data_IF_949570322797
#
_entry.id   IF_949570322797
#
_cell.length_a   1.000
_cell.length_b   1.000
_cell.length_c   1.000
_cell.angle_alpha   90.00
_cell.angle_beta   90.00
_cell.angle_gamma   90.00
#
_symmetry.space_group_name_H-M   'P 1'
#
loop_
_entity.id
_entity.type
_entity.pdbx_description
1 polymer ?
#
# COMPACT_ATOMS: atom_id res chain seq x y z
N UNK A 1 -14.99 -11.75 5.09
CA UNK A 1 -15.03 -10.13 5.16
C UNK A 1 -15.33 -10.16 3.72
N UNK A 2 -14.81 -10.43 2.77
CA UNK A 2 -14.85 -10.20 1.12
C UNK A 2 -16.01 -10.89 0.99
N UNK A 3 -16.72 -11.98 1.13
CA UNK A 3 -18.02 -12.51 0.79
C UNK A 3 -19.14 -11.68 2.01
N UNK A 4 -19.08 -10.52 2.28
CA UNK A 4 -19.77 -9.73 2.88
C UNK A 4 -20.17 -8.70 2.27
N UNK A 5 -18.88 -8.28 1.02
CA UNK A 5 -18.82 -6.85 0.56
C UNK A 5 -19.06 -7.34 -1.21
N UNK A 6 -18.82 -8.05 -1.38
CA UNK A 6 -18.96 -8.58 -3.15
C UNK A 6 -20.46 -8.58 -3.38
N UNK A 7 -21.47 -9.24 -2.64
CA UNK A 7 -22.74 -9.03 -3.21
C UNK A 7 -23.23 -7.49 -3.03
N UNK A 8 -23.12 -6.76 -2.82
CA UNK A 8 -23.19 -5.17 -2.69
C UNK A 8 -22.24 -4.12 -3.70
N UNK A 9 -21.44 -4.82 -3.99
CA UNK A 9 -20.39 -3.91 -4.50
C UNK A 9 -20.21 -4.55 -6.27
N UNK A 10 -20.38 -3.49 -7.30
CA UNK A 10 -19.89 -3.65 -8.56
C UNK A 10 -18.72 -4.07 -8.79
N UNK A 11 -17.36 -3.44 -8.03
CA UNK A 11 -15.96 -3.81 -8.13
C UNK A 11 -15.48 -3.76 -6.32
N UNK A 12 -14.76 -4.56 -6.28
CA UNK A 12 -14.22 -5.00 -5.16
C UNK A 12 -12.72 -5.53 -5.91
N UNK A 13 -12.00 -3.93 -4.93
CA UNK A 13 -10.61 -4.10 -4.98
C UNK A 13 -9.89 -4.50 -3.73
N UNK A 14 -9.16 -5.67 -3.50
CA UNK A 14 -8.54 -6.04 -2.21
C UNK A 14 -6.90 -5.56 -2.48
N UNK A 15 -6.40 -5.23 -1.52
CA UNK A 15 -5.14 -4.50 -1.81
C UNK A 15 -4.33 -5.51 -0.52
N UNK A 16 -2.88 -5.73 -1.17
CA UNK A 16 -1.90 -6.80 -0.29
C UNK A 16 -1.90 -4.84 1.03
N UNK A 17 -0.96 -5.76 1.94
CA UNK A 17 -0.27 -5.11 3.27
C UNK A 17 0.99 -4.30 1.93
N UNK A 18 1.39 -2.69 3.40
CA UNK A 18 2.58 -1.87 2.03
C UNK A 18 3.50 -3.18 2.02
N UNK A 19 4.31 -2.83 3.88
CA UNK A 19 5.67 -3.18 4.03
C UNK A 19 5.78 -3.34 5.51
N UNK A 20 6.67 -3.60 6.40
CA UNK A 20 7.10 -3.66 7.83
C UNK A 20 8.41 -3.39 7.91
N UNK A 21 8.84 -2.26 7.82
CA UNK A 21 9.99 -1.66 7.62
C UNK A 21 10.28 -1.20 6.70
N UNK A 22 11.30 -0.19 6.00
CA UNK A 22 12.38 0.19 4.92
C UNK A 22 12.94 -0.91 3.94
N UNK A 23 13.75 -1.94 5.46
CA UNK A 23 14.59 -2.79 5.13
C UNK A 23 14.06 -4.18 4.15
N UNK A 24 13.94 -3.99 2.65
CA UNK A 24 13.08 -5.29 1.77
C UNK A 24 13.88 -6.51 2.43
N UNK A 25 14.93 -6.83 3.19
CA UNK A 25 15.17 -7.96 3.71
C UNK A 25 15.22 -8.86 4.80
N UNK A 26 13.90 -7.53 5.19
CA UNK A 26 13.58 -8.19 6.68
C UNK A 26 12.83 -9.13 6.94
N UNK A 27 12.50 -10.05 7.68
CA UNK A 27 11.85 -11.07 7.97
C UNK A 27 10.51 -11.05 8.06
N UNK A 28 9.58 -9.87 8.14
CA UNK A 28 8.45 -9.57 8.10
C UNK A 28 8.38 -9.31 6.84
N UNK A 29 8.84 -8.66 6.36
CA UNK A 29 8.88 -8.16 4.30
C UNK A 29 8.35 -9.40 3.63
N UNK A 30 9.24 -10.73 3.90
CA UNK A 30 9.15 -12.26 3.79
C UNK A 30 7.95 -12.84 3.92
N UNK A 31 6.91 -12.60 5.00
CA UNK A 31 6.19 -13.06 5.39
C UNK A 31 4.86 -12.43 4.84
N UNK A 32 5.07 -10.80 4.50
CA UNK A 32 4.23 -10.31 3.94
C UNK A 32 4.11 -11.04 2.64
N UNK A 33 4.75 -10.95 1.29
CA UNK A 33 4.92 -11.43 0.19
C UNK A 33 4.39 -13.24 0.39
N UNK A 34 4.42 -13.56 1.17
CA UNK A 34 3.53 -14.97 1.79
C UNK A 34 2.17 -14.80 1.95
N UNK A 35 1.63 -13.55 2.34
CA UNK A 35 0.55 -13.37 2.65
C UNK A 35 -0.15 -12.93 1.76
N UNK A 36 0.35 -11.78 0.75
CA UNK A 36 0.00 -10.65 -0.69
C UNK A 36 -0.35 -12.02 -1.36
N UNK A 37 0.50 -13.38 -1.75
CA UNK A 37 0.21 -14.40 -2.38
C UNK A 37 -1.20 -15.33 -2.09
N UNK A 38 -1.25 -15.63 -0.91
CA UNK A 38 -2.37 -15.93 -0.57
C UNK A 38 -3.68 -15.20 -0.39
N UNK A 39 -3.59 -13.43 -0.36
CA UNK A 39 -4.58 -12.99 -0.74
C UNK A 39 -4.95 -12.76 -1.97
N UNK A 40 -4.29 -12.66 -3.21
CA UNK A 40 -4.11 -12.89 -4.56
C UNK A 40 -5.01 -14.06 -4.87
N UNK A 41 -4.54 -15.06 -4.52
CA UNK A 41 -5.22 -16.32 -4.55
C UNK A 41 -6.52 -16.40 -4.91
N UNK A 42 -6.78 -16.07 -3.51
CA UNK A 42 -8.13 -15.95 -2.79
C UNK A 42 -8.74 -14.51 -3.73
N UNK A 43 -8.48 -13.69 -4.02
CA UNK A 43 -8.75 -12.48 -5.03
C UNK A 43 -9.47 -13.47 -6.65
N UNK A 44 -8.66 -14.10 -6.53
CA UNK A 44 -8.81 -14.38 -7.94
C UNK A 44 -10.39 -15.50 -8.42
N UNK A 45 -10.46 -16.02 -7.40
CA UNK A 45 -11.46 -16.98 -7.50
C UNK A 45 -13.02 -15.99 -7.75
N UNK A 46 -12.93 -15.21 -7.80
CA UNK A 46 -14.12 -13.92 -7.76
C UNK A 46 -14.26 -13.25 -8.91
N UNK A 47 -15.08 -12.97 -10.19
CA UNK A 47 -15.42 -12.20 -11.02
C UNK A 47 -15.15 -11.03 -10.74
N UNK A 48 -15.50 -10.14 -9.97
CA UNK A 48 -16.18 -9.06 -9.11
C UNK A 48 -14.81 -8.21 -8.77
N UNK A 49 -13.93 -8.92 -8.20
CA UNK A 49 -12.46 -8.65 -7.60
C UNK A 49 -11.61 -8.40 -8.17
N UNK A 50 -10.77 -7.38 -7.94
CA UNK A 50 -9.10 -7.05 -8.67
C UNK A 50 -8.35 -7.02 -7.17
N UNK A 51 -7.04 -7.65 -7.47
CA UNK A 51 -6.15 -7.63 -6.70
C UNK A 51 -5.05 -6.17 -6.92
N UNK A 52 -5.08 -5.65 -5.93
CA UNK A 52 -3.60 -4.19 -5.57
C UNK A 52 -2.73 -4.96 -5.43
N UNK A 53 -1.59 -4.73 -5.83
CA UNK A 53 -0.04 -4.99 -5.18
C UNK A 53 0.83 -3.98 -4.61
N UNK A 54 0.02 -3.54 -3.60
CA UNK A 54 0.71 -2.00 -3.37
C UNK A 54 2.34 -2.73 -2.75
N UNK A 55 2.39 -3.55 -2.06
CA UNK A 55 3.85 -4.17 -1.21
C UNK A 55 4.83 -3.99 -2.33
N UNK A 56 4.99 -4.47 -3.67
CA UNK A 56 5.47 -4.51 -4.86
C UNK A 56 5.65 -3.49 -5.40
N UNK A 57 4.85 -2.27 -5.37
CA UNK A 57 4.85 -0.99 -5.56
C UNK A 57 5.96 -0.26 -4.44
N UNK A 58 5.92 -0.74 -3.32
CA UNK A 58 7.41 -0.24 -2.25
C UNK A 58 8.48 -0.84 -2.95
N UNK A 59 8.43 -1.97 -2.36
CA UNK A 59 9.87 -2.71 -3.15
C UNK A 59 10.57 -2.20 -4.42
N UNK A 60 9.58 -1.85 -5.58
CA UNK A 60 10.12 -1.21 -6.39
C UNK A 60 10.50 0.39 -6.27
N UNK A 61 9.91 0.84 -5.09
CA UNK A 61 10.22 2.65 -4.70
C UNK A 61 11.52 2.39 -4.48
N UNK A 62 11.47 1.40 -3.22
CA UNK A 62 12.57 1.23 -1.88
C UNK A 62 14.31 0.57 -2.49
N UNK A 63 14.09 -0.48 -3.87
CA UNK A 63 14.85 -0.90 -4.43
C UNK A 63 16.43 -0.39 -4.87
N UNK A 64 16.14 0.79 -5.22
CA UNK A 64 17.66 1.78 -5.31
C UNK A 64 17.76 2.61 -4.52
N UNK A 65 17.36 2.74 -3.09
CA UNK A 65 17.47 4.14 -2.03
C UNK A 65 18.09 3.04 -0.69
N UNK A 66 18.91 3.48 -0.16
CA UNK A 66 19.22 2.95 0.78
C UNK A 66 18.20 3.52 2.30
N UNK A 67 17.28 2.18 3.09
CA UNK A 67 16.45 2.38 3.66
C UNK A 67 17.51 1.99 5.62
N UNK A 68 16.93 2.53 6.44
CA UNK A 68 17.11 2.43 7.66
C UNK A 68 16.34 0.56 8.34
N UNK A 69 16.80 -0.04 9.52
CA UNK A 69 16.00 -0.82 9.76
C UNK A 69 15.34 -0.34 10.93
N UNK A 70 15.04 0.87 11.20
CA UNK A 70 14.04 1.62 11.81
C UNK A 70 12.42 1.07 11.50
N UNK A 71 11.96 0.48 12.72
CA UNK A 71 10.30 0.09 12.93
C UNK A 71 10.46 0.51 14.42
N UNK A 72 9.54 1.27 14.78
CA UNK A 72 8.83 1.82 15.57
C UNK A 72 8.30 0.26 16.80
N UNK A 73 8.95 -0.19 17.65
CA UNK A 73 8.36 -1.01 18.54
C UNK A 73 7.08 -0.71 19.33
N UNK A 74 6.88 0.73 20.00
CA UNK A 74 5.99 1.54 20.69
C UNK A 74 5.21 2.48 19.98
N UNK A 75 3.76 1.91 20.46
CA UNK A 75 2.42 2.25 19.76
C UNK A 75 2.93 3.94 20.36
N UNK A 76 2.81 3.77 21.53
CA UNK A 76 2.65 5.40 22.51
C UNK A 76 4.15 6.20 21.23
N UNK A 77 5.14 5.56 21.23
CA UNK A 77 6.23 6.97 20.56
C UNK A 77 5.21 7.25 19.26
N UNK A 78 4.40 6.22 18.60
CA UNK A 78 4.29 6.58 17.33
C UNK A 78 2.55 7.77 17.24
N UNK A 79 2.04 7.65 18.38
CA UNK A 79 0.70 8.32 18.91
C UNK A 79 1.54 9.71 19.36
N UNK A 80 2.24 9.88 19.86
CA UNK A 80 3.30 11.07 20.26
C UNK A 80 3.79 11.30 19.50
N UNK A 81 4.37 11.35 18.14
CA UNK A 81 5.33 11.74 16.85
C UNK A 81 3.82 11.85 16.00
N UNK A 82 2.71 11.41 15.76
CA UNK A 82 1.56 11.73 15.12
C UNK A 82 0.78 13.04 15.78
N UNK A 83 0.92 13.30 16.84
CA UNK A 83 0.00 13.97 17.46
C UNK A 83 0.41 15.17 17.99
N UNK A 84 2.06 15.26 18.07
CA UNK A 84 2.97 16.51 18.63
C UNK A 84 3.34 17.19 16.73
N UNK A 85 3.02 16.08 16.13
CA UNK A 85 3.74 16.05 14.05
C UNK A 85 2.44 16.64 13.27
N UNK A 86 1.62 17.09 13.84
CA UNK A 86 0.41 17.45 12.99
C UNK A 86 0.76 18.32 11.55
N UNK A 87 2.18 18.68 11.64
CA UNK A 87 2.49 19.48 9.89
C UNK A 87 2.67 17.83 9.26
N UNK A 88 2.38 17.54 8.20
CA UNK A 88 3.10 16.81 7.21
C UNK A 88 4.51 17.13 6.87
N UNK A 89 5.20 18.68 7.27
CA UNK A 89 6.53 18.35 6.77
C UNK A 89 7.38 18.52 7.89
N UNK A 90 7.33 18.28 8.92
CA UNK A 90 7.75 18.30 10.44
C UNK A 90 7.78 16.38 10.31
N UNK A 91 6.70 15.67 9.89
CA UNK A 91 6.84 14.16 9.79
C UNK A 91 7.51 13.81 8.83
N UNK A 92 7.96 14.35 7.94
CA UNK A 92 8.43 13.84 6.76
C UNK A 92 10.16 14.20 6.59
N UNK A 93 9.93 14.95 8.03
CA UNK A 93 11.36 15.60 8.33
C UNK A 93 11.85 14.32 9.25
N UNK A 94 11.41 13.99 10.40
CA UNK A 94 11.26 12.73 11.18
C UNK A 94 11.25 11.83 10.58
N UNK A 95 10.72 11.48 9.74
CA UNK A 95 10.82 9.74 8.65
C UNK A 95 12.24 9.74 8.05
N UNK A 96 12.83 10.97 7.35
CA UNK A 96 14.41 11.28 6.82
C UNK A 96 15.18 10.86 8.38
N UNK A 97 15.06 11.94 9.12
CA UNK A 97 16.21 11.68 10.16
C UNK A 97 15.98 9.87 10.68
N UNK A 98 15.28 9.47 10.58
CA UNK A 98 15.35 7.93 10.54
C UNK A 98 15.67 7.21 9.60
N UNK A 99 15.89 7.65 8.51
CA UNK A 99 16.43 7.07 7.70
C UNK A 99 15.38 6.40 6.40
N UNK A 100 13.99 6.81 6.97
CA UNK A 100 12.96 6.30 6.14
C UNK A 100 12.64 7.23 4.75
N UNK A 101 12.00 6.66 4.05
CA UNK A 101 11.52 7.27 2.70
C UNK A 101 10.43 7.59 2.20
N UNK A 102 9.13 6.27 2.77
CA UNK A 102 7.69 6.08 2.18
C UNK A 102 7.13 5.92 3.87
N UNK A 103 7.83 5.78 5.07
CA UNK A 103 7.25 5.78 6.35
C UNK A 103 7.73 6.90 7.09
N UNK A 104 6.62 6.84 8.11
CA UNK A 104 7.40 7.85 9.12
C UNK A 104 7.93 7.13 10.39
N UNK A 105 7.68 5.44 10.53
CA UNK A 105 8.13 4.68 11.82
C UNK A 105 8.19 3.23 11.14
N UNK A 106 8.32 3.00 9.61
CA UNK A 106 8.47 1.92 9.25
C UNK A 106 7.06 0.95 9.39
N UNK A 107 5.64 1.75 9.48
CA UNK A 107 4.76 1.64 9.10
C UNK A 107 3.63 2.23 8.76
N UNK A 108 3.80 3.36 9.19
CA UNK A 108 2.68 4.10 8.73
C UNK A 108 3.44 5.63 7.83
N UNK A 109 2.66 5.59 6.42
CA UNK A 109 3.04 6.48 5.24
C UNK A 109 3.10 7.85 6.19
N UNK A 110 4.36 8.09 5.41
CA UNK A 110 4.54 10.11 5.42
C UNK A 110 4.02 10.53 4.08
N UNK A 111 4.34 11.93 4.25
CA UNK A 111 3.58 11.98 2.70
C UNK A 111 4.00 11.60 1.24
N UNK A 112 5.40 11.39 1.06
CA UNK A 112 5.82 10.26 -0.05
C UNK A 112 4.89 8.84 -0.25
N UNK A 113 4.80 8.13 0.99
CA UNK A 113 4.60 6.89 0.64
C UNK A 113 2.83 7.01 0.60
N UNK A 114 1.99 8.16 1.43
CA UNK A 114 1.09 8.20 0.78
C UNK A 114 0.41 8.62 -0.58
N UNK A 115 1.01 9.35 -1.54
CA UNK A 115 1.13 10.40 -2.50
C UNK A 115 1.21 8.89 -3.47
N UNK A 116 1.85 8.04 -3.04
CA UNK A 116 2.42 6.56 -3.85
C UNK A 116 0.94 5.88 -4.03
N UNK A 117 0.81 5.96 -2.50
CA UNK A 117 -0.93 4.92 -2.70
C UNK A 117 -1.62 5.14 -3.47
N UNK A 118 -2.04 7.12 -3.81
CA UNK A 118 -3.12 7.63 -3.77
C UNK A 118 -3.40 7.26 -5.16
N UNK A 119 -2.07 7.71 -5.92
CA UNK A 119 -1.93 6.82 -6.96
C UNK A 119 -1.86 5.95 -7.79
N UNK A 120 -1.76 4.87 -7.03
CA UNK A 120 -2.10 4.05 -7.48
C UNK A 120 -3.46 3.23 -7.56
N UNK A 121 -4.05 3.81 -6.40
CA UNK A 121 -5.72 3.69 -5.88
C UNK A 121 -6.20 4.26 -7.16
N UNK A 122 -5.47 5.68 -7.55
CA UNK A 122 -6.90 6.27 -8.45
C UNK A 122 -6.12 5.45 -10.00
N UNK A 123 -4.87 5.19 -10.54
CA UNK A 123 -5.12 4.54 -11.27
C UNK A 123 -5.91 3.00 -11.49
N UNK A 124 -5.94 2.59 -10.91
CA UNK A 124 -6.72 1.17 -10.37
C UNK A 124 -8.57 1.54 -10.48
N UNK A 125 -8.79 2.75 -10.03
CA UNK A 125 -10.13 2.97 -10.07
C UNK A 125 -10.27 3.80 -11.31
N UNK A 126 -9.35 4.08 -11.88
CA UNK A 126 -9.44 4.89 -13.58
C UNK A 126 -10.14 3.34 -14.52
N UNK A 127 -8.81 2.21 -14.11
CA UNK A 127 -9.37 1.18 -14.91
C UNK A 127 -10.55 0.42 -14.57
N UNK A 128 -10.79 0.29 -13.61
CA UNK A 128 -12.23 -0.58 -13.58
C UNK A 128 -13.35 0.26 -13.97
N UNK A 129 -12.98 1.67 -13.68
CA UNK A 129 -14.24 2.78 -14.49
C UNK A 129 -14.33 2.64 -16.03
N UNK A 130 -13.18 2.82 -16.37
CA UNK A 130 -12.89 2.97 -18.36
C UNK A 130 -12.39 1.71 -19.00
N UNK A 131 -12.31 0.66 -18.39
CA UNK A 131 -11.77 -0.22 -19.27
C UNK A 131 -12.62 -1.34 -19.87
N UNK A 132 -14.56 -0.95 -19.20
CA UNK A 132 -15.50 -1.95 -20.06
C UNK A 132 -15.93 -0.69 -21.32
N UNK A 133 -15.60 0.58 -21.13
CA UNK A 133 -15.95 1.66 -22.43
C UNK A 133 -15.17 1.12 -23.68
N UNK A 134 -14.22 0.74 -23.28
CA UNK A 134 -13.44 0.36 -24.76
C UNK A 134 -14.16 -0.95 -25.72
N UNK A 135 -14.42 -2.02 -24.89
CA UNK A 135 -15.45 -3.15 -25.62
C UNK A 135 -16.34 -3.14 -26.20
N UNK A 136 -17.27 -2.07 -26.20
CA UNK A 136 -18.56 -1.98 -26.50
C UNK A 136 -18.30 -1.09 -28.27
N UNK A 137 -17.40 -0.53 -28.10
CA UNK A 137 -17.09 0.14 -29.69
C UNK A 137 -16.88 -0.81 -30.99
N UNK A 138 -16.08 -1.87 -30.88
CA UNK A 138 -15.61 -2.49 -31.15
C UNK A 138 -16.60 -3.80 -32.03
N UNK A 139 -17.64 -3.72 -31.91
CA UNK A 139 -18.87 -4.04 -32.48
C UNK A 139 -20.07 -3.25 -33.05
N UNK A 140 -19.74 -2.70 -34.27
CA UNK A 140 -20.32 -2.11 -34.87
C UNK A 140 -19.90 -2.11 -35.93
#
# INVERSE_FOLDING_TARGET
MLNMVIPFSKYVVVVSPAIVGENLNNQPNCELRDLSSVIENISKQYSNVSFLDIQSVFEERLANVHSSDYISTSVMTVMKDVLFYRNPVRIDRLSRKRGLHLTLDGIHLNSEGALCVAEKYALMIDQLLFAKSSTIQSQK
#
